data_IF_174752575021
#
_entry.id   IF_174752575021
#
_cell.length_a   1.000
_cell.length_b   1.000
_cell.length_c   1.000
_cell.angle_alpha   90.00
_cell.angle_beta   90.00
_cell.angle_gamma   90.00
#
_symmetry.space_group_name_H-M   'P 1'
#
loop_
_entity.id
_entity.type
_entity.pdbx_description
1 polymer ?
#
# COMPACT_ATOMS: atom_id res chain seq x y z
N UNK A 1 28.09 18.10 -9.35
CA UNK A 1 27.58 16.67 -9.12
C UNK A 1 27.38 16.59 -7.33
N UNK A 2 26.30 16.37 -6.50
CA UNK A 2 26.29 16.43 -5.21
C UNK A 2 26.75 15.31 -4.87
N UNK A 3 27.84 15.27 -3.94
CA UNK A 3 28.14 13.80 -3.15
C UNK A 3 27.34 13.73 -1.99
N UNK A 4 26.67 12.85 -2.14
CA UNK A 4 25.31 12.18 -0.89
C UNK A 4 26.81 11.45 -0.63
N UNK A 5 26.84 11.89 1.00
CA UNK A 5 27.40 11.50 1.93
C UNK A 5 27.02 9.93 2.55
N UNK A 6 27.82 8.84 1.83
CA UNK A 6 27.39 7.63 1.77
C UNK A 6 28.08 7.13 3.42
N UNK A 7 27.33 7.50 4.37
CA UNK A 7 27.59 6.55 5.39
C UNK A 7 26.24 5.81 5.23
N UNK A 8 27.25 4.98 4.08
CA UNK A 8 26.37 3.96 3.55
C UNK A 8 24.94 2.79 4.29
N UNK A 9 24.19 3.27 3.88
CA UNK A 9 22.94 2.53 3.94
C UNK A 9 22.70 1.26 3.68
N UNK A 10 23.54 0.02 4.63
CA UNK A 10 23.18 -1.11 3.81
C UNK A 10 22.13 -1.43 3.26
N UNK A 11 22.19 -1.93 2.22
CA UNK A 11 21.07 -2.85 1.49
C UNK A 11 19.62 -3.57 3.26
N UNK A 12 18.92 -2.59 2.25
CA UNK A 12 17.41 -3.04 3.30
C UNK A 12 17.42 -4.43 3.72
N UNK A 13 17.85 -5.42 2.61
CA UNK A 13 17.96 -6.66 2.95
C UNK A 13 18.64 -7.15 3.79
N UNK A 14 19.81 -6.61 4.12
CA UNK A 14 20.72 -7.06 5.29
C UNK A 14 19.96 -6.45 6.73
N UNK A 15 19.11 -5.97 6.82
CA UNK A 15 18.37 -5.41 8.06
C UNK A 15 17.08 -6.50 8.74
N UNK A 16 16.74 -7.45 7.05
CA UNK A 16 15.50 -8.06 7.53
C UNK A 16 15.72 -9.76 8.45
N UNK A 17 15.18 -10.36 8.51
CA UNK A 17 15.12 -11.59 9.37
C UNK A 17 15.28 -12.61 8.31
N UNK A 18 16.12 -13.64 8.62
CA UNK A 18 16.37 -14.46 7.49
C UNK A 18 15.68 -15.43 6.94
N UNK A 19 14.97 -15.52 7.51
CA UNK A 19 13.38 -15.91 6.77
C UNK A 19 12.81 -15.50 5.83
N UNK A 20 12.97 -13.86 6.06
CA UNK A 20 12.23 -13.19 5.24
C UNK A 20 13.26 -13.04 3.97
N UNK A 21 14.49 -12.77 4.00
CA UNK A 21 15.49 -12.81 2.88
C UNK A 21 15.40 -14.12 2.19
N UNK A 22 15.35 -15.16 2.76
CA UNK A 22 15.16 -16.29 1.85
C UNK A 22 14.06 -16.02 1.04
N UNK A 23 12.60 -16.04 1.53
CA UNK A 23 11.15 -15.24 0.83
C UNK A 23 11.40 -15.04 -0.60
N UNK A 24 12.22 -13.79 -0.26
CA UNK A 24 12.69 -12.63 -1.45
C UNK A 24 13.30 -13.38 -2.13
N UNK A 25 14.56 -13.96 -1.60
CA UNK A 25 15.45 -15.15 -2.12
C UNK A 25 14.86 -15.50 -3.76
N UNK A 26 13.72 -16.66 -3.08
CA UNK A 26 12.99 -17.50 -3.75
C UNK A 26 11.90 -17.10 -4.45
N UNK A 27 11.26 -15.52 -4.38
CA UNK A 27 10.50 -15.11 -5.18
C UNK A 27 10.97 -14.57 -5.91
N UNK A 28 12.40 -13.89 -6.00
CA UNK A 28 13.15 -13.21 -6.97
C UNK A 28 13.66 -14.46 -8.25
N UNK A 29 14.34 -15.50 -7.86
CA UNK A 29 14.28 -17.04 -8.27
C UNK A 29 13.37 -17.04 -9.40
N UNK A 30 12.23 -17.34 -8.99
CA UNK A 30 10.68 -17.80 -9.78
C UNK A 30 10.29 -16.36 -10.88
N UNK A 31 10.52 -15.42 -10.52
CA UNK A 31 10.15 -14.25 -11.25
C UNK A 31 11.32 -13.29 -11.72
N UNK A 32 12.46 -13.96 -12.17
CA UNK A 32 13.72 -13.57 -12.05
C UNK A 32 14.21 -11.82 -12.23
N UNK A 33 13.54 -11.41 -11.32
CA UNK A 33 13.67 -9.86 -10.36
C UNK A 33 14.37 -9.89 -9.31
N UNK A 34 15.33 -8.51 -9.54
CA UNK A 34 16.26 -8.68 -8.43
C UNK A 34 15.87 -8.23 -6.88
N UNK A 35 16.49 -8.88 -6.36
CA UNK A 35 15.98 -8.60 -4.60
C UNK A 35 15.17 -7.55 -4.16
N UNK A 36 16.18 -6.98 -4.69
CA UNK A 36 16.09 -5.11 -4.51
C UNK A 36 14.57 -4.60 -5.16
N UNK A 37 14.49 -5.30 -6.25
CA UNK A 37 13.07 -4.83 -6.73
C UNK A 37 11.81 -5.40 -6.59
N UNK A 38 12.24 -6.60 -5.84
CA UNK A 38 10.85 -7.77 -5.15
C UNK A 38 10.61 -6.96 -3.96
N UNK A 39 11.49 -6.43 -2.65
CA UNK A 39 11.58 -5.31 -2.08
C UNK A 39 10.61 -4.23 -2.50
N UNK A 40 11.19 -3.19 -3.25
CA UNK A 40 10.48 -1.92 -3.62
C UNK A 40 8.87 -2.56 -4.36
N UNK A 41 8.86 -3.51 -5.27
CA UNK A 41 7.14 -4.03 -6.07
C UNK A 41 6.80 -4.26 -4.40
N UNK A 42 6.74 -4.51 -3.36
CA UNK A 42 6.39 -5.59 -2.07
C UNK A 42 5.72 -4.51 -0.93
N UNK A 43 6.95 -3.03 -0.98
CA UNK A 43 6.75 -1.74 -0.71
C UNK A 43 5.70 -1.15 -0.94
N UNK A 44 5.75 -0.89 -2.39
CA UNK A 44 4.95 -0.13 -3.32
C UNK A 44 3.23 -0.55 -3.44
N UNK A 45 3.47 -2.25 -3.51
CA UNK A 45 1.45 -2.79 -3.19
C UNK A 45 2.05 -2.67 -1.78
N UNK A 46 1.80 -2.61 -0.80
CA UNK A 46 2.01 -2.79 0.62
C UNK A 46 1.21 -0.72 1.08
N UNK A 47 1.67 0.04 0.48
CA UNK A 47 1.68 0.96 0.44
C UNK A 47 0.51 1.81 -0.47
N UNK A 48 0.19 0.85 -1.53
CA UNK A 48 -1.13 1.57 -2.72
C UNK A 48 -2.24 1.32 -1.71
N UNK A 49 -3.29 2.24 -1.64
CA UNK A 49 -4.63 2.31 -1.00
C UNK A 49 -5.73 1.41 -1.82
N UNK A 50 -5.02 1.00 -2.59
CA UNK A 50 -6.38 -0.14 -3.56
C UNK A 50 -6.15 -0.95 -3.23
N UNK A 51 -4.54 -1.63 -2.83
CA UNK A 51 -4.26 -3.27 -2.68
C UNK A 51 -4.78 -3.64 -1.58
N UNK A 52 -5.34 -4.87 -1.45
CA UNK A 52 -5.81 -6.10 -1.01
C UNK A 52 -4.84 -6.68 -0.40
N UNK A 53 -4.21 -6.80 0.54
CA UNK A 53 -2.79 -7.25 0.73
C UNK A 53 -3.10 -8.44 2.19
N UNK A 54 -4.47 -8.00 2.64
CA UNK A 54 -4.86 -8.64 4.21
C UNK A 54 -6.43 -9.51 4.19
N UNK A 55 -6.52 -10.19 3.39
CA UNK A 55 -7.97 -10.49 3.47
C UNK A 55 -8.56 -10.80 4.95
N UNK A 56 -7.47 -11.07 6.42
CA UNK A 56 -7.60 -11.40 7.26
C UNK A 56 -8.30 -9.93 8.01
N UNK A 57 -7.40 -9.31 7.73
CA UNK A 57 -8.12 -7.87 8.42
C UNK A 57 -8.89 -6.75 7.81
N UNK A 58 -10.20 -7.30 8.26
CA UNK A 58 -11.76 -6.62 7.70
C UNK A 58 -11.36 -5.23 8.39
N UNK A 59 -10.41 -4.85 7.69
CA UNK A 59 -10.15 -3.07 7.31
C UNK A 59 -10.80 -2.88 6.09
N UNK A 60 -11.70 -2.42 5.85
CA UNK A 60 -12.57 -1.34 4.60
C UNK A 60 -11.21 -0.54 3.91
N UNK A 61 -11.02 -0.34 3.15
CA UNK A 61 -9.79 0.02 2.16
C UNK A 61 -9.95 1.34 2.61
N UNK A 62 -9.05 2.13 2.63
CA UNK A 62 -8.81 3.88 2.20
C UNK A 62 -9.78 4.41 1.29
N UNK A 63 -9.27 3.65 -0.03
CA UNK A 63 -10.36 3.75 -1.25
C UNK A 63 -11.92 3.60 -0.97
N UNK A 64 -11.77 2.37 -0.25
CA UNK A 64 -13.44 2.16 -0.02
C UNK A 64 -14.38 2.94 0.64
N UNK A 65 -13.59 3.54 2.40
CA UNK A 65 -14.42 4.32 3.14
C UNK A 65 -14.12 5.83 1.82
N UNK A 66 -13.36 6.07 1.45
CA UNK A 66 -13.92 7.59 0.60
C UNK A 66 -14.90 7.31 -0.71
N UNK A 67 -14.95 6.34 -0.84
CA UNK A 67 -16.37 6.26 -1.92
C UNK A 67 -17.74 6.18 -1.23
N UNK A 68 -17.90 5.30 -0.12
CA UNK A 68 -18.72 5.34 0.62
C UNK A 68 -18.98 6.92 1.64
N UNK A 69 -18.35 7.53 1.91
CA UNK A 69 -18.43 8.81 2.42
C UNK A 69 -18.83 9.99 1.31
N UNK A 70 -18.37 10.04 0.17
CA UNK A 70 -18.87 10.25 -1.37
C UNK A 70 -20.38 10.13 -1.10
N UNK A 71 -20.88 8.91 -1.56
CA UNK A 71 -22.24 8.93 -1.74
C UNK A 71 -23.00 9.01 -0.44
N UNK A 72 -22.82 9.11 0.91
CA UNK A 72 -23.31 9.52 2.28
C UNK A 72 -23.27 11.24 2.19
N UNK A 73 -22.88 11.79 1.26
CA UNK A 73 -22.80 13.36 1.39
C UNK A 73 -24.02 13.94 0.18
N UNK A 74 -23.69 12.69 -0.72
CA UNK A 74 -24.36 13.07 -1.71
C UNK A 74 -26.42 12.59 -1.54
N UNK A 75 -26.31 11.38 -0.15
CA UNK A 75 -27.25 11.25 -0.16
C UNK A 75 -27.93 12.45 1.04
N UNK A 76 -27.02 12.71 1.79
CA UNK A 76 -27.50 14.05 2.24
C UNK A 76 -27.84 15.03 2.07
N UNK A 77 -27.54 15.22 0.96
CA UNK A 77 -27.64 16.68 0.78
C UNK A 77 -29.17 16.66 0.01
N UNK A 78 -29.22 15.27 -0.87
CA UNK A 78 -30.90 15.04 -1.34
C UNK A 78 -31.78 15.01 -0.30
N UNK A 79 -31.51 14.75 0.94
CA UNK A 79 -32.64 14.32 1.94
C UNK A 79 -32.74 15.89 2.75
N UNK A 80 -31.77 16.97 2.71
CA UNK A 80 -32.06 18.30 3.55
C UNK A 80 -32.42 18.97 2.12
N UNK A 81 -32.38 19.22 1.17
CA UNK A 81 -33.24 19.58 -0.36
C UNK A 81 -34.39 19.09 -0.35
N UNK A 82 -34.59 18.13 0.04
CA UNK A 82 -36.62 17.63 0.12
C UNK A 82 -36.93 17.87 1.07
N UNK A 83 -36.01 18.20 2.42
CA UNK A 83 -36.97 19.07 3.82
C UNK A 83 -37.14 20.36 3.24
N UNK A 84 -36.66 20.92 2.39
CA UNK A 84 -36.89 22.26 2.34
C UNK A 84 -37.88 22.74 1.37
N UNK A 85 -38.75 21.92 1.03
CA UNK A 85 -39.51 21.99 -0.33
C UNK A 85 -40.81 21.52 0.03
N UNK A 86 -40.96 21.22 1.79
CA UNK A 86 -42.35 20.91 2.41
C UNK A 86 -42.26 22.09 3.47
#
# INVERSE_FOLDING_TARGET
MQKTDTNALKPILDYLPERIKQAIEEYSQETQLPPELVIELAIAHFLDVDSVTFDDCRIESPGILREQNKILKIQLAAIEGARSST
#
